data_IF_047613278255
#
_entry.id   IF_047613278255
#
_cell.length_a   1.000
_cell.length_b   1.000
_cell.length_c   1.000
_cell.angle_alpha   90.00
_cell.angle_beta   90.00
_cell.angle_gamma   90.00
#
_symmetry.space_group_name_H-M   'P 1'
#
loop_
_entity.id
_entity.type
_entity.pdbx_description
1 polymer ?
#
# COMPACT_ATOMS: atom_id res chain seq x y z
N UNK A 1 -8.29 4.78 20.49
CA UNK A 1 -7.72 5.46 19.45
C UNK A 1 -7.03 4.36 18.24
N UNK A 2 -6.95 4.27 16.57
CA UNK A 2 -6.26 3.57 16.14
C UNK A 2 -6.67 2.11 16.14
N UNK A 3 -7.67 1.62 16.38
CA UNK A 3 -7.60 0.20 16.28
C UNK A 3 -7.36 -0.66 14.91
N UNK A 4 -7.32 0.05 13.86
CA UNK A 4 -7.51 -0.71 12.97
C UNK A 4 -6.41 0.45 11.83
N UNK A 5 -5.27 -0.08 11.44
CA UNK A 5 -4.49 0.41 10.42
C UNK A 5 -4.25 0.32 9.38
N UNK A 6 -4.43 0.96 8.18
CA UNK A 6 -4.39 0.11 6.67
C UNK A 6 -3.08 0.66 6.07
N UNK A 7 -2.15 -0.25 5.97
CA UNK A 7 -1.08 0.41 5.08
C UNK A 7 -0.39 -0.39 4.01
N UNK A 8 -0.91 0.89 2.92
CA UNK A 8 -0.46 0.26 1.58
C UNK A 8 0.99 0.25 1.19
N UNK A 9 1.57 -0.52 0.72
CA UNK A 9 2.82 -1.07 0.26
C UNK A 9 2.65 -1.69 -0.83
N UNK A 10 4.04 -1.13 -1.63
CA UNK A 10 4.13 -1.80 -3.33
C UNK A 10 5.32 -2.59 -3.37
N UNK A 11 5.75 -3.31 -2.20
CA UNK A 11 6.75 -4.32 -2.51
C UNK A 11 8.33 -3.71 -2.16
N UNK A 12 8.37 -2.46 -2.52
CA UNK A 12 9.68 -1.60 -2.15
C UNK A 12 9.63 -1.59 -0.71
N UNK A 13 11.54 -1.13 -0.39
CA UNK A 13 12.18 -0.84 0.58
C UNK A 13 11.39 0.86 1.04
N UNK A 14 11.29 0.87 0.27
CA UNK A 14 10.46 2.44 0.59
C UNK A 14 9.25 2.76 0.95
N UNK A 15 8.97 1.77 0.77
CA UNK A 15 7.36 1.76 1.18
C UNK A 15 7.24 1.32 2.53
N UNK A 16 7.97 0.03 3.04
CA UNK A 16 8.75 -0.52 4.07
C UNK A 16 8.93 0.45 5.30
N UNK A 17 9.36 1.70 5.13
CA UNK A 17 10.23 2.87 6.16
C UNK A 17 8.39 2.95 6.89
N UNK A 18 7.54 3.05 6.27
CA UNK A 18 6.40 3.24 7.59
C UNK A 18 6.35 2.18 8.17
N UNK A 19 6.41 1.10 8.32
CA UNK A 19 6.55 -0.02 9.47
C UNK A 19 6.95 0.12 10.88
N UNK A 20 8.03 0.40 10.98
CA UNK A 20 8.88 1.06 12.57
C UNK A 20 7.61 1.61 12.53
N UNK A 21 6.94 2.78 12.42
CA UNK A 21 6.01 3.68 12.83
C UNK A 21 4.60 3.01 13.13
N UNK A 22 4.03 2.47 12.23
CA UNK A 22 2.94 1.44 12.49
C UNK A 22 2.79 0.58 13.89
N UNK A 23 4.25 -0.07 13.94
CA UNK A 23 4.74 -0.73 14.70
C UNK A 23 4.65 -0.63 15.86
N UNK A 24 4.98 0.99 16.53
CA UNK A 24 5.00 1.50 17.88
C UNK A 24 3.87 2.03 18.08
N UNK A 25 2.89 2.77 17.10
CA UNK A 25 1.57 2.66 17.23
C UNK A 25 0.66 1.14 17.67
N UNK A 26 0.78 0.13 17.10
CA UNK A 26 0.28 -1.07 17.32
C UNK A 26 0.51 -1.41 18.65
N UNK A 27 1.54 -1.52 19.22
CA UNK A 27 1.94 -1.73 20.40
C UNK A 27 1.04 -1.23 21.38
N UNK A 28 1.26 0.12 21.30
CA UNK A 28 1.17 1.55 22.16
C UNK A 28 -0.94 1.12 22.19
N UNK A 29 -1.06 1.13 21.19
CA UNK A 29 -2.75 1.00 21.04
C UNK A 29 -3.17 -0.32 20.77
N UNK A 30 -2.72 -1.36 20.92
CA UNK A 30 -3.31 -2.48 20.20
C UNK A 30 -4.31 -2.89 19.43
N UNK A 31 -3.42 -2.13 17.97
CA UNK A 31 -4.09 -1.97 16.76
C UNK A 31 -3.36 -3.17 16.09
N UNK A 32 -4.91 -3.35 14.86
CA UNK A 32 -4.56 -4.54 14.05
C UNK A 32 -4.06 -3.20 13.04
N UNK A 33 -3.18 -3.99 12.33
CA UNK A 33 -2.21 -3.64 10.87
C UNK A 33 -3.29 -4.24 9.83
N UNK A 34 -3.58 -3.84 8.61
CA UNK A 34 -3.91 -4.07 7.54
C UNK A 34 -3.15 -4.16 6.82
N UNK A 35 -2.34 -4.97 6.02
CA UNK A 35 -1.26 -4.68 4.95
C UNK A 35 -2.01 -4.82 3.47
N UNK A 36 -1.98 -3.74 2.72
CA UNK A 36 -2.64 -3.75 1.37
C UNK A 36 -1.51 -3.51 0.33
N UNK A 37 -1.76 -4.63 -0.55
CA UNK A 37 -0.70 -4.17 -1.47
C UNK A 37 -1.56 -4.37 -2.71
N UNK A 38 -1.81 -3.03 -3.83
CA UNK A 38 -3.01 -2.86 -4.95
C UNK A 38 -1.59 -3.58 -6.23
N UNK A 39 -2.63 -4.02 -7.25
CA UNK A 39 -1.68 -4.92 -8.36
C UNK A 39 -2.88 -3.84 -9.47
N UNK A 40 -1.51 -2.96 -9.98
CA UNK A 40 -2.44 -2.00 -11.29
C UNK A 40 -2.24 -2.94 -12.66
N UNK A 41 -3.12 -3.27 -13.43
CA UNK A 41 -3.26 -4.04 -14.25
C UNK A 41 -2.41 -3.74 -15.50
N UNK A 42 -1.22 -3.46 -15.70
CA UNK A 42 -0.83 -3.07 -16.70
C UNK A 42 -0.95 -3.18 -18.01
N UNK A 43 -1.82 -2.22 -18.69
CA UNK A 43 -1.76 -2.53 -20.33
C UNK A 43 -0.42 -2.53 -20.93
N UNK A 44 -0.54 -3.85 -21.56
CA UNK A 44 0.50 -4.18 -22.59
C UNK A 44 0.46 -3.74 -23.73
N UNK A 45 1.03 -2.75 -24.43
CA UNK A 45 0.37 -2.13 -25.58
C UNK A 45 1.32 -3.04 -26.48
N UNK A 46 0.67 -4.13 -26.59
CA UNK A 46 1.06 -5.39 -28.03
C UNK A 46 1.10 -3.96 -29.11
N UNK A 47 2.19 -4.63 -30.22
CA UNK A 47 2.68 -3.78 -31.44
C UNK A 47 1.83 -2.94 -32.02
N UNK A 48 1.44 -2.45 -32.82
CA UNK A 48 0.66 -0.84 -33.30
C UNK A 48 -0.37 -1.72 -34.34
N UNK A 49 -0.01 -2.99 -34.57
CA UNK A 49 -1.52 -3.87 -35.54
C UNK A 49 -1.75 -4.77 -35.23
N UNK A 50 -1.89 -5.08 -33.56
CA UNK A 50 -3.08 -6.28 -32.61
C UNK A 50 -3.65 -4.97 -32.00
N UNK A 51 -5.15 -5.11 -32.67
CA UNK A 51 -6.12 -4.47 -32.32
C UNK A 51 -6.72 -5.06 -30.95
N UNK A 52 -5.66 -5.74 -29.87
CA UNK A 52 -6.00 -6.50 -28.78
C UNK A 52 -5.94 -5.81 -27.61
N UNK A 53 -6.56 -5.52 -26.72
CA UNK A 53 -5.64 -5.19 -25.33
C UNK A 53 -5.55 -6.55 -24.73
N UNK A 54 -4.40 -6.92 -24.96
CA UNK A 54 -4.04 -8.39 -24.10
C UNK A 54 -3.26 -8.21 -22.34
N UNK A 55 -4.50 -8.04 -21.71
CA UNK A 55 -4.05 -8.37 -20.42
C UNK A 55 -3.56 -9.70 -19.94
N UNK A 56 -1.42 -9.59 -19.99
CA UNK A 56 -1.31 -11.30 -19.58
C UNK A 56 -1.94 -11.68 -18.33
N UNK A 57 -2.82 -12.29 -18.35
CA UNK A 57 -3.11 -12.97 -17.17
C UNK A 57 -2.20 -13.81 -16.49
N UNK A 58 -1.18 -14.37 -17.30
CA UNK A 58 0.15 -15.58 -16.76
C UNK A 58 0.69 -14.53 -15.48
N UNK A 59 1.15 -13.19 -16.47
CA UNK A 59 1.56 -12.16 -15.48
C UNK A 59 0.80 -11.26 -14.57
N UNK A 60 -0.21 -11.21 -14.46
CA UNK A 60 -1.01 -11.00 -13.40
C UNK A 60 -1.01 -11.60 -12.35
N UNK A 61 -1.37 -13.09 -12.76
CA UNK A 61 -1.03 -14.46 -11.49
C UNK A 61 0.13 -14.13 -11.05
N UNK A 62 1.31 -13.83 -11.91
CA UNK A 62 2.31 -13.93 -11.27
C UNK A 62 2.88 -13.28 -10.05
N UNK A 63 2.61 -11.83 -10.56
CA UNK A 63 2.53 -10.97 -9.24
C UNK A 63 1.94 -10.49 -8.43
N UNK A 64 0.66 -11.45 -8.61
CA UNK A 64 -0.66 -11.71 -7.53
C UNK A 64 0.09 -12.60 -6.68
N UNK A 65 0.99 -13.40 -7.13
CA UNK A 65 1.41 -14.66 -6.08
C UNK A 65 2.77 -13.96 -5.42
N UNK A 66 3.53 -13.54 -5.94
CA UNK A 66 4.67 -12.59 -5.42
C UNK A 66 4.54 -11.43 -4.61
N UNK A 67 2.73 -10.53 -4.25
CA UNK A 67 2.44 -10.34 -3.68
C UNK A 67 2.06 -10.63 -2.57
N UNK A 68 1.39 -11.67 -2.40
CA UNK A 68 1.25 -12.54 -1.60
C UNK A 68 2.08 -12.98 -0.56
N UNK A 69 3.34 -13.75 -1.35
CA UNK A 69 4.23 -13.78 -0.83
C UNK A 69 5.18 -13.60 0.42
N UNK A 70 5.55 -12.35 -0.11
CA UNK A 70 6.05 -11.01 0.44
C UNK A 70 5.28 -10.43 1.65
N UNK A 71 3.57 -10.02 1.20
CA UNK A 71 3.13 -9.76 2.35
C UNK A 71 2.89 -10.86 3.49
N UNK A 72 2.66 -12.22 3.50
CA UNK A 72 2.74 -13.34 4.34
C UNK A 72 4.43 -13.36 5.08
N UNK A 73 5.67 -12.65 4.52
CA UNK A 73 7.28 -12.84 4.79
C UNK A 73 6.24 -11.65 5.88
N UNK A 74 6.38 -10.15 5.56
CA UNK A 74 5.87 -9.07 6.83
C UNK A 74 4.89 -9.85 7.71
N UNK A 75 3.46 -10.04 7.25
CA UNK A 75 2.70 -10.53 8.68
C UNK A 75 3.58 -11.89 9.10
N UNK A 76 4.43 -12.53 9.03
CA UNK A 76 5.01 -13.67 9.94
C UNK A 76 6.10 -12.64 10.80
N UNK A 77 6.70 -11.67 10.58
CA UNK A 77 7.87 -10.73 10.87
C UNK A 77 7.12 -10.15 12.19
N UNK A 78 5.61 -9.67 12.23
CA UNK A 78 4.76 -8.54 12.47
C UNK A 78 4.27 -9.36 13.71
N UNK A 79 3.16 -10.31 13.49
CA UNK A 79 3.33 -11.69 14.49
C UNK A 79 4.48 -11.71 15.46
N UNK A 80 5.56 -12.30 15.34
CA UNK A 80 6.41 -12.50 15.98
C UNK A 80 6.72 -11.65 16.62
N UNK A 81 6.46 -10.18 16.46
CA UNK A 81 6.45 -8.82 17.44
C UNK A 81 4.88 -8.89 18.42
N UNK A 82 4.21 -9.84 17.94
CA UNK A 82 2.58 -9.87 19.08
C UNK A 82 1.65 -9.10 18.10
N UNK A 83 1.97 -8.28 17.02
CA UNK A 83 0.80 -7.49 16.38
C UNK A 83 0.34 -8.53 15.79
N UNK A 84 -1.12 -8.17 15.60
CA UNK A 84 -2.26 -9.20 14.71
C UNK A 84 -2.37 -7.89 13.64
N UNK A 85 -1.97 -8.83 12.49
CA UNK A 85 -1.73 -8.21 11.28
C UNK A 85 -2.70 -9.24 10.02
N UNK A 86 -3.65 -8.44 9.15
CA UNK A 86 -4.27 -9.00 7.99
C UNK A 86 -3.40 -8.52 7.12
N UNK A 87 -3.39 -9.56 5.67
CA UNK A 87 -3.31 -8.88 4.54
C UNK A 87 -4.48 -9.26 3.40
N UNK A 88 -4.39 -7.93 2.40
CA UNK A 88 -5.32 -7.58 1.48
C UNK A 88 -4.20 -7.84 0.52
N UNK A 89 -4.92 -8.20 -1.00
CA UNK A 89 -4.49 -7.64 -2.12
C UNK A 89 -5.71 -7.73 -2.90
N UNK A 90 -5.83 -6.23 -3.54
CA UNK A 90 -6.85 -5.91 -4.23
C UNK A 90 -6.30 -5.44 -6.31
N UNK A 91 -7.34 -5.73 -7.12
CA UNK A 91 -6.60 -4.74 -8.30
C UNK A 91 -7.17 -3.67 -8.99
N UNK A 92 -6.49 -2.75 -9.64
CA UNK A 92 -7.44 -1.46 -9.97
C UNK A 92 -6.23 0.04 -9.99
N UNK A 93 -6.99 0.47 -9.99
CA UNK A 93 -6.06 1.98 -9.62
C UNK A 93 -6.04 2.02 -8.19
N UNK A 94 -4.86 2.29 -7.88
CA UNK A 94 -3.99 2.41 -6.55
C UNK A 94 -5.09 3.37 -5.53
N UNK A 95 -4.84 4.14 -5.66
CA UNK A 95 -5.96 5.44 -4.99
C UNK A 95 -7.28 5.39 -4.66
N UNK A 96 -8.03 4.55 -5.84
CA UNK A 96 -9.37 3.85 -5.35
C UNK A 96 -9.21 2.91 -4.44
N UNK A 97 -8.19 1.57 -4.50
CA UNK A 97 -8.10 1.06 -4.16
C UNK A 97 -8.13 1.00 -2.77
N UNK A 98 -7.19 2.03 -2.10
CA UNK A 98 -6.93 2.09 -1.00
C UNK A 98 -7.88 2.67 -0.14
N UNK A 99 -8.82 3.82 -0.96
CA UNK A 99 -9.55 4.20 -0.05
C UNK A 99 -10.77 3.76 0.02
N UNK A 100 -11.47 2.67 -1.02
CA UNK A 100 -12.61 1.31 -0.62
C UNK A 100 -12.30 0.42 0.03
N UNK A 101 -10.78 0.28 0.35
CA UNK A 101 -10.40 -0.76 1.48
C UNK A 101 -10.56 -0.37 2.90
N UNK A 102 -10.37 0.93 2.93
CA UNK A 102 -10.20 1.72 4.57
C UNK A 102 -11.41 1.87 4.59
N UNK A 103 -12.72 2.38 3.86
CA UNK A 103 -13.80 2.01 3.81
C UNK A 103 -14.68 0.44 4.46
N UNK A 104 -14.33 -0.35 3.83
CA UNK A 104 -14.60 -1.20 3.66
C UNK A 104 -14.22 -2.56 4.88
N UNK A 105 -12.94 -2.24 5.32
CA UNK A 105 -12.49 -2.81 6.62
C UNK A 105 -12.41 -1.74 7.94
N UNK A 106 -13.41 -0.71 7.36
CA UNK A 106 -13.74 0.18 8.47
C UNK A 106 -12.41 0.74 9.75
N UNK A 107 -11.39 1.09 8.74
CA UNK A 107 -9.87 0.98 9.31
C UNK A 107 -10.00 2.94 9.68
N UNK A 108 -9.32 3.25 11.21
CA UNK A 108 -9.50 4.50 11.75
C UNK A 108 -8.48 5.69 11.47
N UNK A 109 -7.16 4.95 10.78
CA UNK A 109 -5.97 5.28 10.50
C UNK A 109 -5.49 4.54 9.02
N UNK A 110 -5.01 5.38 8.10
CA UNK A 110 -4.61 5.37 7.39
C UNK A 110 -2.87 5.72 7.04
N UNK A 111 -1.78 4.41 7.12
CA UNK A 111 -0.52 5.18 7.31
C UNK A 111 0.10 4.57 6.34
N UNK A 112 1.56 5.64 5.84
CA UNK A 112 2.13 5.40 4.58
C UNK A 112 3.20 5.81 4.42
N UNK A 113 4.31 5.39 3.27
CA UNK A 113 5.46 6.23 3.20
C UNK A 113 5.27 7.31 1.54
N UNK A 114 5.50 8.40 1.47
CA UNK A 114 5.95 8.87 0.39
C UNK A 114 7.02 8.95 -0.36
N UNK A 115 6.90 9.09 -1.75
CA UNK A 115 8.55 9.63 -2.24
C UNK A 115 8.85 11.05 -1.69
N UNK A 116 10.21 11.11 -1.33
CA UNK A 116 10.76 12.43 -1.39
C UNK A 116 11.87 12.20 -2.47
N UNK A 117 11.21 12.88 -3.18
CA UNK A 117 12.56 13.43 -4.87
C UNK A 117 13.42 14.56 -3.73
N UNK A 118 14.54 14.17 -4.24
CA UNK A 118 15.47 14.87 -3.93
C UNK A 118 15.63 16.26 -5.08
N UNK A 119 15.12 17.36 -5.37
CA UNK A 119 15.95 18.44 -5.58
C UNK A 119 14.86 19.25 -6.43
N UNK A 120 13.93 19.42 -6.53
CA UNK A 120 13.04 20.49 -7.33
C UNK A 120 11.47 20.23 -6.76
N UNK A 121 11.26 19.55 -5.68
CA UNK A 121 9.75 19.87 -5.12
C UNK A 121 9.78 19.43 -3.98
N UNK A 122 9.82 20.39 -3.22
CA UNK A 122 9.20 20.69 -1.78
C UNK A 122 7.93 20.75 -1.45
N UNK A 123 7.28 20.06 -2.56
CA UNK A 123 6.04 19.94 -2.52
C UNK A 123 5.11 18.52 -2.88
N UNK A 124 6.09 17.88 -3.96
CA UNK A 124 5.19 16.27 -4.43
C UNK A 124 5.45 15.11 -3.53
N UNK A 125 4.58 14.88 -2.89
CA UNK A 125 4.13 13.93 -1.89
C UNK A 125 4.21 12.27 -2.83
N UNK A 126 4.90 12.26 -4.30
CA UNK A 126 4.14 10.90 -4.78
C UNK A 126 2.89 10.76 -5.46
N UNK A 127 2.40 9.92 -6.80
CA UNK A 127 0.81 10.41 -7.43
C UNK A 127 -0.01 9.78 -6.07
N UNK A 128 0.27 7.92 -5.56
CA UNK A 128 -0.36 8.12 -4.87
C UNK A 128 -0.43 8.92 -3.54
N UNK A 129 0.50 8.86 -2.72
CA UNK A 129 0.21 9.74 -1.65
C UNK A 129 -0.60 10.94 -1.95
N UNK A 130 -0.20 11.77 -2.66
CA UNK A 130 -1.13 13.20 -3.25
C UNK A 130 -2.61 12.34 -3.67
N UNK A 131 -2.63 11.81 -4.07
CA UNK A 131 -4.52 11.14 -4.21
C UNK A 131 -5.07 10.51 -3.22
N UNK A 132 -3.84 10.05 -1.95
CA UNK A 132 -4.62 9.88 -0.85
C UNK A 132 -4.89 11.10 0.25
N UNK A 133 -3.81 11.73 0.03
CA UNK A 133 -4.13 13.21 1.03
C UNK A 133 -5.15 13.73 0.30
N UNK A 134 -5.41 14.23 -0.91
CA UNK A 134 -6.51 14.54 -1.00
C UNK A 134 -8.20 14.29 -1.17
N UNK A 135 -8.12 13.20 -1.31
CA UNK A 135 -9.35 12.19 -1.11
C UNK A 135 -9.77 11.94 0.15
N UNK A 136 -8.49 11.32 1.36
CA UNK A 136 -8.59 10.69 2.29
C UNK A 136 -10.20 10.89 3.16
N UNK A 137 -10.89 10.55 3.95
CA UNK A 137 -11.66 11.27 4.92
C UNK A 137 -11.67 10.96 6.36
N UNK A 138 -10.54 10.09 6.22
CA UNK A 138 -10.10 9.27 7.74
C UNK A 138 -8.55 10.11 8.34
N UNK A 139 -7.96 9.82 9.45
CA UNK A 139 -6.57 10.27 9.86
C UNK A 139 -5.56 9.58 9.01
N UNK A 140 -4.91 10.11 8.09
CA UNK A 140 -3.94 9.57 7.82
C UNK A 140 -2.05 9.95 8.22
N UNK A 141 -1.14 9.14 8.35
CA UNK A 141 -0.38 9.13 8.43
C UNK A 141 1.10 9.14 7.62
N UNK A 142 1.23 10.08 7.47
CA UNK A 142 2.35 10.18 5.81
C UNK A 142 3.73 10.59 6.05
N UNK A 143 4.52 9.74 6.32
CA UNK A 143 6.22 9.87 6.61
C UNK A 143 7.03 9.80 5.14
N UNK A 144 7.34 11.30 5.29
CA UNK A 144 8.50 11.31 3.93
C UNK A 144 9.62 10.73 4.21
N UNK A 145 9.81 9.48 2.89
CA UNK A 145 11.40 9.05 2.46
C UNK A 145 12.19 10.02 2.21
N UNK A 146 13.27 10.25 2.49
CA UNK A 146 14.72 11.05 2.10
C UNK A 146 15.27 10.43 1.60
N UNK A 147 15.86 10.10 0.49
CA UNK A 147 17.04 9.23 -0.01
C UNK A 147 18.01 10.12 -0.10
#
# INVERSE_FOLDING_TARGET
MYQKILVPLDGSKRAERILPYVEELAKKFGSRLVLLQVIEPTVVLAAPYDMGHYYDITQIERITEEAKVYLRGLQGELQAKGIEVETLIDNGPVVTCILEEAVRKNVDLVAMASHGRTGLARAFYGSVASGILHQADRPLLLIRVQE
#
